data_IF_797949128123
#
_entry.id   IF_797949128123
#
_cell.length_a   1.000
_cell.length_b   1.000
_cell.length_c   1.000
_cell.angle_alpha   90.00
_cell.angle_beta   90.00
_cell.angle_gamma   90.00
#
_symmetry.space_group_name_H-M   'P 1'
#
loop_
_entity.id
_entity.type
_entity.pdbx_description
1 polymer ?
#
# COMPACT_ATOMS: atom_id res chain seq x y z
N UNK A 1 11.00 -6.59 28.11
CA UNK A 1 10.61 -6.19 27.06
C UNK A 1 12.16 -6.05 26.45
N UNK A 2 13.01 -5.34 26.86
CA UNK A 2 14.16 -5.46 26.54
C UNK A 2 15.46 -5.73 26.80
N UNK A 3 14.86 -7.01 26.98
CA UNK A 3 15.80 -8.52 27.09
C UNK A 3 15.59 -9.18 25.77
N UNK A 4 14.52 -9.00 25.29
CA UNK A 4 14.11 -10.43 23.89
C UNK A 4 14.72 -9.44 22.44
N UNK A 5 15.08 -8.40 22.30
CA UNK A 5 15.27 -7.26 21.63
C UNK A 5 17.20 -7.74 21.25
N UNK A 6 17.51 -7.32 22.43
CA UNK A 6 18.98 -7.66 22.26
C UNK A 6 19.45 -8.87 21.81
N UNK A 7 18.68 -10.33 21.99
CA UNK A 7 19.06 -11.22 21.69
C UNK A 7 18.43 -11.31 20.21
N UNK A 8 17.38 -11.05 19.41
CA UNK A 8 17.36 -11.03 18.23
C UNK A 8 18.37 -10.03 17.40
N UNK A 9 18.94 -8.88 17.89
CA UNK A 9 19.74 -8.46 17.41
C UNK A 9 21.03 -9.26 17.20
N UNK A 10 21.31 -9.79 17.64
CA UNK A 10 22.87 -10.35 18.23
C UNK A 10 22.78 -11.81 16.65
N UNK A 11 21.60 -12.41 17.02
CA UNK A 11 21.13 -13.89 16.03
C UNK A 11 21.03 -12.80 14.16
N UNK A 12 20.24 -11.80 14.26
CA UNK A 12 20.82 -11.57 13.13
C UNK A 12 21.85 -11.02 12.53
N UNK A 13 22.45 -10.23 13.17
CA UNK A 13 24.09 -10.00 12.50
C UNK A 13 25.24 -11.63 12.59
N UNK A 14 25.23 -12.23 12.85
CA UNK A 14 25.32 -13.34 12.95
C UNK A 14 25.13 -13.87 12.10
N UNK A 15 23.99 -14.47 11.81
CA UNK A 15 23.24 -14.78 10.20
C UNK A 15 23.47 -14.05 9.03
N UNK A 16 23.91 -12.43 9.01
CA UNK A 16 23.35 -11.73 7.65
C UNK A 16 25.70 -11.44 7.58
N UNK A 17 26.04 -12.19 8.79
CA UNK A 17 27.88 -12.55 8.10
C UNK A 17 27.97 -13.95 7.53
N UNK A 18 26.94 -14.23 7.25
CA UNK A 18 27.16 -15.90 6.63
C UNK A 18 26.45 -16.12 5.23
N UNK A 19 25.68 -14.49 5.15
CA UNK A 19 25.26 -14.65 3.66
C UNK A 19 26.40 -13.74 2.53
N UNK A 20 25.91 -14.01 0.67
CA UNK A 20 26.71 -13.53 0.09
C UNK A 20 26.40 -12.01 -0.11
N UNK A 21 26.87 -11.07 -0.43
CA UNK A 21 26.84 -9.84 -0.53
C UNK A 21 25.90 -9.18 -1.21
N UNK A 22 25.08 -9.49 -2.44
CA UNK A 22 23.73 -9.37 -2.59
C UNK A 22 23.29 -9.77 -1.82
N UNK A 23 23.07 -10.65 -1.15
CA UNK A 23 21.99 -11.37 0.11
C UNK A 23 22.17 -10.14 1.05
N UNK A 24 23.11 -9.67 1.72
CA UNK A 24 23.06 -8.49 2.91
C UNK A 24 22.62 -7.61 1.95
N UNK A 25 22.17 -7.17 0.85
CA UNK A 25 22.08 -5.97 0.78
C UNK A 25 20.39 -5.73 0.71
N UNK A 26 20.01 -7.15 -0.35
CA UNK A 26 18.50 -7.55 -0.10
C UNK A 26 18.11 -7.05 1.33
N UNK A 27 18.55 -7.53 2.79
CA UNK A 27 18.34 -7.51 3.90
C UNK A 27 18.00 -5.99 4.11
N UNK A 28 19.42 -5.36 3.76
CA UNK A 28 19.61 -3.83 3.87
C UNK A 28 18.09 -3.15 3.17
N UNK A 29 17.61 -2.97 2.13
CA UNK A 29 17.07 -2.54 1.23
C UNK A 29 15.52 -3.27 1.98
N UNK A 30 15.16 -4.12 2.63
CA UNK A 30 14.04 -4.91 3.51
C UNK A 30 14.08 -3.76 4.76
N UNK A 31 14.92 -3.50 5.20
CA UNK A 31 15.42 -2.75 6.78
C UNK A 31 14.58 -1.50 6.41
N UNK A 32 15.49 -0.69 5.16
CA UNK A 32 15.18 0.30 4.72
C UNK A 32 13.49 0.77 4.46
N UNK A 33 13.05 -0.32 3.98
CA UNK A 33 11.61 -0.58 3.65
C UNK A 33 10.50 -0.33 4.99
N UNK A 34 11.12 -1.55 5.62
CA UNK A 34 10.18 -1.25 6.97
C UNK A 34 9.80 0.13 8.14
N UNK A 35 11.58 0.70 7.80
CA UNK A 35 11.41 2.09 8.54
C UNK A 35 11.10 2.95 7.69
N UNK A 36 10.40 3.27 6.41
CA UNK A 36 9.59 3.78 5.44
C UNK A 36 8.23 3.67 5.62
N UNK A 37 7.98 2.26 5.38
CA UNK A 37 6.52 1.87 5.92
C UNK A 37 6.14 1.63 7.02
N UNK A 38 6.63 2.19 8.28
CA UNK A 38 5.89 2.39 9.61
C UNK A 38 6.78 3.53 10.15
N UNK A 39 7.40 4.59 9.47
CA UNK A 39 7.77 6.37 10.03
C UNK A 39 6.89 6.96 9.70
N UNK A 40 5.32 6.66 8.79
CA UNK A 40 4.16 7.21 8.45
C UNK A 40 3.21 7.11 10.13
N UNK A 41 3.42 7.87 10.51
CA UNK A 41 1.87 7.84 12.02
C UNK A 41 0.89 7.22 11.14
N UNK A 42 0.17 5.96 12.18
CA UNK A 42 -0.97 5.47 11.36
C UNK A 42 -2.38 6.60 11.31
N UNK A 43 -1.86 6.72 9.62
CA UNK A 43 -3.01 7.68 9.23
C UNK A 43 -4.56 6.71 9.74
N UNK A 44 -4.95 8.49 10.86
CA UNK A 44 -6.19 8.11 11.75
C UNK A 44 -7.27 8.43 10.17
N UNK A 45 -7.42 6.65 9.95
CA UNK A 45 -8.30 6.17 8.69
C UNK A 45 -9.44 6.94 9.23
N UNK A 46 -10.27 8.15 8.79
CA UNK A 46 -11.16 8.60 8.76
C UNK A 46 -12.12 7.39 8.61
N UNK A 47 -12.78 6.98 9.65
CA UNK A 47 -14.26 5.94 9.85
C UNK A 47 -14.89 6.64 8.76
N UNK A 48 -15.44 5.33 7.74
CA UNK A 48 -16.40 5.62 6.70
C UNK A 48 -17.65 6.15 7.28
N UNK A 49 -17.97 7.10 7.27
CA UNK A 49 -19.65 7.56 7.16
C UNK A 49 -20.66 7.77 6.58
N UNK A 50 -21.15 5.99 6.52
CA UNK A 50 -22.87 6.28 6.00
C UNK A 50 -23.34 7.16 6.07
N UNK A 51 -23.55 7.38 4.29
CA UNK A 51 -24.35 8.86 3.55
C UNK A 51 -24.00 10.21 3.50
N UNK A 52 -22.53 10.22 4.30
CA UNK A 52 -21.53 11.53 4.27
C UNK A 52 -22.44 12.38 3.23
N UNK A 53 -22.69 12.07 2.11
CA UNK A 53 -22.73 13.11 1.02
C UNK A 53 -24.45 13.05 -0.19
N UNK A 54 -25.33 11.94 1.21
CA UNK A 54 -27.03 12.21 0.92
C UNK A 54 -27.26 13.22 -0.06
N UNK A 55 -27.55 13.05 -0.67
CA UNK A 55 -28.23 14.66 -2.14
C UNK A 55 -27.27 15.17 -2.65
N UNK A 56 -26.09 14.74 -2.22
CA UNK A 56 -24.64 16.12 -2.86
C UNK A 56 -24.27 15.37 -3.76
N UNK A 57 -24.79 14.37 -4.91
CA UNK A 57 -24.12 13.33 -5.74
C UNK A 57 -25.26 13.60 -6.83
N UNK A 58 -25.34 14.07 -8.32
CA UNK A 58 -25.85 13.96 -9.11
C UNK A 58 -25.24 13.11 -10.17
N UNK A 59 -26.11 12.13 -10.54
CA UNK A 59 -26.12 10.95 -11.27
C UNK A 59 -26.96 10.97 -12.54
N UNK A 60 -26.33 11.12 -13.71
CA UNK A 60 -26.90 11.28 -15.30
C UNK A 60 -27.96 10.19 -15.22
N UNK A 61 -29.19 10.63 -16.07
CA UNK A 61 -30.14 9.69 -15.84
C UNK A 61 -30.12 8.58 -16.59
N UNK A 62 -28.78 8.15 -17.89
CA UNK A 62 -28.38 7.10 -18.28
C UNK A 62 -27.48 6.01 -17.74
N UNK A 63 -27.06 6.26 -16.58
CA UNK A 63 -26.34 5.85 -15.50
C UNK A 63 -26.37 4.53 -15.74
N UNK A 64 -28.18 3.72 -15.98
CA UNK A 64 -27.93 2.44 -15.77
C UNK A 64 -28.06 1.48 -17.31
N UNK A 65 -27.93 2.49 -18.12
CA UNK A 65 -27.96 2.18 -19.31
C UNK A 65 -26.59 1.57 -19.86
N UNK A 66 -26.45 0.10 -20.54
CA UNK A 66 -25.35 0.09 -21.60
C UNK A 66 -24.13 1.24 -22.12
N UNK A 67 -23.31 0.79 -21.88
CA UNK A 67 -22.29 1.38 -22.57
C UNK A 67 -22.12 1.64 -23.82
N UNK A 68 -22.27 2.45 -24.89
CA UNK A 68 -22.09 2.49 -26.29
C UNK A 68 -21.36 1.92 -26.62
N UNK A 69 -21.28 0.54 -27.68
CA UNK A 69 -20.42 -0.08 -28.59
C UNK A 69 -19.06 0.92 -28.82
N UNK A 70 -19.14 2.22 -29.30
CA UNK A 70 -18.10 2.77 -29.35
C UNK A 70 -17.17 3.02 -28.89
N UNK A 71 -17.24 3.36 -27.41
CA UNK A 71 -16.56 3.36 -26.18
C UNK A 71 -15.75 2.05 -25.61
N UNK A 72 -16.28 0.95 -26.29
CA UNK A 72 -15.72 -0.16 -26.18
C UNK A 72 -14.86 -0.77 -27.29
N UNK A 73 -14.98 -0.11 -28.29
CA UNK A 73 -14.22 -0.44 -29.05
C UNK A 73 -12.98 0.49 -29.89
N UNK A 74 -13.22 1.55 -29.13
CA UNK A 74 -12.02 2.69 -28.86
C UNK A 74 -12.41 3.85 -30.30
N UNK A 75 -13.21 3.53 -30.55
CA UNK A 75 -13.75 4.62 -31.74
C UNK A 75 -14.58 6.16 -31.24
N UNK A 76 -13.83 6.53 -30.66
CA UNK A 76 -14.14 7.78 -30.11
C UNK A 76 -13.80 9.13 -30.88
N UNK A 77 -15.30 9.64 -31.60
CA UNK A 77 -15.26 10.82 -32.34
C UNK A 77 -14.90 11.83 -31.26
N UNK A 78 -13.23 12.72 -32.01
CA UNK A 78 -13.03 13.61 -31.43
C UNK A 78 -13.64 15.11 -32.01
#
# INVERSE_FOLDING_TARGET
MAEQVVDTTSELITKLQTLPPQQQQQVLDFVEFLAQKYNQAPEIKKKRVMGLHKGKIWMSDDFNDPLPDELWMGKGVL
#
